data_IF_831428186275
#
_entry.id   IF_831428186275
#
_cell.length_a   1.000
_cell.length_b   1.000
_cell.length_c   1.000
_cell.angle_alpha   90.00
_cell.angle_beta   90.00
_cell.angle_gamma   90.00
#
_symmetry.space_group_name_H-M   'P 1'
#
loop_
_entity.id
_entity.type
_entity.pdbx_description
1 polymer ?
#
# COMPACT_ATOMS: atom_id res chain seq x y z
N UNK A 1 -8.34 -14.60 33.22
CA UNK A 1 -7.77 -15.68 32.02
C UNK A 1 -9.46 -15.91 31.73
N UNK A 2 -10.39 -14.97 31.67
CA UNK A 2 -11.25 -14.59 31.82
C UNK A 2 -11.38 -13.84 30.02
N UNK A 3 -10.59 -13.62 29.65
CA UNK A 3 -10.72 -11.66 28.81
C UNK A 3 -10.27 -12.58 27.06
N UNK A 4 -10.40 -13.89 26.92
CA UNK A 4 -10.18 -13.98 25.07
C UNK A 4 -11.15 -15.08 24.27
N UNK A 5 -12.33 -15.73 25.48
CA UNK A 5 -13.07 -16.29 24.84
C UNK A 5 -14.27 -15.65 23.88
N UNK A 6 -14.57 -14.73 23.80
CA UNK A 6 -15.76 -13.68 23.40
C UNK A 6 -15.35 -13.27 22.10
N UNK A 7 -14.86 -13.97 21.27
CA UNK A 7 -14.43 -13.10 19.59
C UNK A 7 -14.71 -14.47 19.01
N UNK A 8 -14.95 -15.70 18.94
CA UNK A 8 -15.25 -17.23 18.25
C UNK A 8 -16.61 -17.39 17.96
N UNK A 9 -17.46 -16.55 17.40
CA UNK A 9 -18.16 -16.97 16.34
C UNK A 9 -17.67 -17.00 14.81
N UNK A 10 -17.43 -18.38 14.43
CA UNK A 10 -16.59 -18.48 13.38
C UNK A 10 -17.65 -18.91 12.36
N UNK A 11 -19.03 -18.17 12.32
CA UNK A 11 -19.67 -18.46 11.08
C UNK A 11 -19.58 -17.49 10.17
N UNK A 12 -18.72 -17.43 9.28
CA UNK A 12 -18.70 -16.61 8.19
C UNK A 12 -18.01 -15.37 7.46
N UNK A 13 -16.33 -16.35 8.35
CA UNK A 13 -15.25 -15.62 8.06
C UNK A 13 -15.15 -15.57 6.33
N UNK A 14 -14.86 -14.66 5.55
CA UNK A 14 -14.41 -15.07 4.20
C UNK A 14 -13.12 -14.34 3.73
N UNK A 15 -12.13 -14.86 3.18
CA UNK A 15 -10.92 -14.86 3.05
C UNK A 15 -11.23 -14.02 1.38
N UNK A 16 -10.46 -13.17 0.98
CA UNK A 16 -9.88 -12.65 -0.49
C UNK A 16 -8.07 -12.06 -0.80
N UNK A 17 -8.33 -12.74 -1.76
CA UNK A 17 -6.90 -12.47 -2.14
C UNK A 17 -6.85 -11.52 -3.12
N UNK A 18 -5.86 -10.65 -2.93
CA UNK A 18 -5.56 -9.46 -4.44
C UNK A 18 -4.81 -9.33 -4.90
N UNK A 19 -4.43 -8.44 -6.31
CA UNK A 19 -3.06 -8.16 -6.23
C UNK A 19 -3.63 -6.88 -7.50
N UNK A 20 -3.21 -5.68 -7.13
CA UNK A 20 -3.23 -4.59 -7.86
C UNK A 20 -2.12 -4.34 -8.72
N UNK A 21 -3.28 -4.03 -9.81
CA UNK A 21 -2.72 -4.10 -11.50
C UNK A 21 -1.72 -3.06 -11.72
N UNK A 22 -2.14 -2.07 -11.28
CA UNK A 22 -1.62 -0.60 -11.50
C UNK A 22 0.29 -0.82 -10.46
N UNK A 23 0.26 -1.24 -10.13
CA UNK A 23 1.67 -1.31 -9.44
C UNK A 23 2.37 -2.72 -9.80
N UNK A 24 1.49 -3.77 -10.44
CA UNK A 24 2.24 -4.98 -11.67
C UNK A 24 2.69 -3.79 -12.68
N UNK A 25 1.97 -3.22 -13.32
CA UNK A 25 2.57 -2.68 -14.41
C UNK A 25 3.39 -1.79 -14.54
N UNK A 26 3.94 -1.16 -13.44
CA UNK A 26 5.12 -0.35 -12.97
C UNK A 26 6.37 -1.35 -13.26
N UNK A 27 6.25 -2.51 -12.55
CA UNK A 27 7.19 -4.04 -12.22
C UNK A 27 7.35 -3.87 -10.60
N UNK A 28 6.37 -3.36 -9.64
CA UNK A 28 5.98 -3.69 -8.23
C UNK A 28 5.26 -4.80 -8.50
N UNK A 29 5.58 -6.11 -7.98
CA UNK A 29 4.69 -7.12 -7.48
C UNK A 29 4.14 -7.04 -6.37
N UNK A 30 2.97 -6.94 -6.00
CA UNK A 30 2.68 -7.38 -4.67
C UNK A 30 1.20 -8.03 -4.57
N UNK A 31 0.97 -8.38 -2.71
CA UNK A 31 -0.24 -9.06 -2.58
C UNK A 31 -0.69 -8.65 -1.61
N UNK A 32 -2.06 -8.64 -1.66
CA UNK A 32 -3.38 -8.20 -0.43
C UNK A 32 -3.76 -9.47 -0.30
N UNK A 33 -3.99 -9.43 1.15
CA UNK A 33 -4.96 -10.26 2.11
C UNK A 33 -6.00 -9.43 2.47
N UNK A 34 -7.45 -10.08 2.54
CA UNK A 34 -8.28 -9.83 3.23
C UNK A 34 -9.30 -10.29 3.39
N UNK A 35 -9.61 -10.26 5.34
CA UNK A 35 -10.64 -11.07 5.55
C UNK A 35 -11.68 -9.85 6.84
N UNK A 36 -12.95 -10.85 5.93
CA UNK A 36 -14.25 -9.94 6.53
C UNK A 36 -14.96 -11.08 7.77
N UNK A 37 -15.44 -9.77 8.58
CA UNK A 37 -15.72 -10.72 9.96
C UNK A 37 -17.35 -11.13 10.36
N UNK A 38 -17.81 -9.51 9.72
CA UNK A 38 -18.82 -9.42 9.38
C UNK A 38 -19.39 -9.34 8.27
N UNK A 39 -20.77 -8.50 7.52
CA UNK A 39 -21.39 -8.43 6.21
C UNK A 39 -20.29 -6.48 6.20
N UNK A 40 -20.10 -6.07 6.95
CA UNK A 40 -20.17 -4.76 6.76
C UNK A 40 -18.63 -4.12 7.63
N UNK A 41 -17.37 -5.13 7.72
CA UNK A 41 -16.19 -5.10 8.34
C UNK A 41 -15.21 -6.23 8.01
N UNK A 42 -14.13 -5.82 7.20
CA UNK A 42 -13.24 -6.23 6.99
C UNK A 42 -11.62 -5.47 7.37
N UNK A 43 -10.56 -6.34 7.35
CA UNK A 43 -9.26 -5.90 7.65
C UNK A 43 -8.26 -6.45 6.52
N UNK A 44 -7.67 -5.67 5.68
CA UNK A 44 -6.84 -6.01 4.66
C UNK A 44 -4.93 -5.74 5.37
N UNK A 45 -4.34 -6.32 4.61
CA UNK A 45 -3.12 -6.39 4.93
C UNK A 45 -2.68 -6.84 3.58
N UNK A 46 -1.95 -5.45 2.65
CA UNK A 46 -1.10 -5.41 1.41
C UNK A 46 0.27 -5.67 1.27
N UNK A 47 1.37 -5.95 0.89
CA UNK A 47 2.30 -6.12 0.62
C UNK A 47 2.76 -5.98 -0.83
N UNK A 48 4.21 -4.53 -0.79
CA UNK A 48 4.53 -4.55 -1.76
C UNK A 48 6.20 -4.26 -2.37
N UNK A 49 6.81 -5.05 -3.08
CA UNK A 49 8.33 -5.16 -3.11
C UNK A 49 8.79 -5.05 -4.61
N UNK A 50 9.68 -4.05 -4.27
CA UNK A 50 10.36 -3.69 -5.77
C UNK A 50 11.97 -3.66 -5.59
N UNK A 51 12.64 -4.77 -6.21
CA UNK A 51 13.87 -4.98 -6.11
C UNK A 51 14.74 -4.72 -7.26
N UNK A 52 14.40 -3.98 -8.26
CA UNK A 52 14.52 -3.84 -9.36
C UNK A 52 15.99 -2.58 -9.68
N UNK A 53 17.11 -3.07 -10.51
CA UNK A 53 17.99 -2.08 -10.82
C UNK A 53 17.71 -1.70 -12.32
N UNK A 54 17.73 -0.64 -13.04
CA UNK A 54 17.05 -0.62 -14.29
C UNK A 54 18.26 -0.02 -14.66
N UNK A 55 19.40 0.41 -14.29
CA UNK A 55 20.51 0.88 -14.72
C UNK A 55 21.99 0.83 -13.62
N UNK A 56 23.30 0.72 -13.72
CA UNK A 56 24.02 1.14 -12.85
C UNK A 56 23.87 2.60 -12.32
N UNK A 57 22.91 3.09 -12.82
CA UNK A 57 23.29 4.65 -12.25
C UNK A 57 22.12 4.80 -11.73
N UNK A 58 20.48 4.27 -12.27
CA UNK A 58 19.21 4.34 -11.98
C UNK A 58 18.72 3.13 -10.69
N UNK A 59 18.18 3.08 -9.70
CA UNK A 59 18.12 2.25 -8.89
C UNK A 59 16.69 3.25 -8.44
N UNK A 60 15.55 1.88 -8.28
CA UNK A 60 14.05 2.14 -8.20
C UNK A 60 13.66 0.93 -6.98
N UNK A 61 14.22 0.83 -5.83
CA UNK A 61 13.87 -0.02 -5.06
C UNK A 61 12.83 -0.03 -4.25
N UNK A 62 12.00 -0.38 -3.75
CA UNK A 62 11.21 -0.17 -2.43
C UNK A 62 10.23 -1.52 -1.91
N UNK A 63 9.79 -1.27 -0.55
CA UNK A 63 9.24 -2.13 -0.19
C UNK A 63 8.39 -1.56 0.51
N UNK A 64 7.23 -1.75 0.83
CA UNK A 64 5.51 -1.24 1.48
C UNK A 64 4.92 -2.27 1.84
N UNK A 65 4.37 -1.88 3.15
CA UNK A 65 3.13 -2.29 4.15
C UNK A 65 2.06 -1.43 4.38
N UNK A 66 0.85 -2.38 3.96
CA UNK A 66 -0.82 -0.94 4.19
C UNK A 66 -1.39 -2.32 5.01
N UNK A 67 -1.70 -2.01 5.94
CA UNK A 67 -3.18 -2.41 7.21
C UNK A 67 -4.14 -1.54 7.04
N UNK A 68 -4.95 -2.12 6.54
CA UNK A 68 -5.78 -1.32 5.95
C UNK A 68 -7.42 -1.74 7.10
N UNK A 69 -8.29 -1.02 7.73
CA UNK A 69 -9.54 -1.60 8.16
C UNK A 69 -10.66 -0.68 7.32
N UNK A 70 -11.64 -1.70 6.56
CA UNK A 70 -12.44 -1.03 6.26
C UNK A 70 -14.02 -1.60 6.20
N UNK A 71 -14.83 -0.42 6.23
CA UNK A 71 -16.33 -0.33 6.00
C UNK A 71 -17.16 -0.46 4.75
N UNK A 72 -17.87 -1.66 4.69
CA UNK A 72 -18.49 -1.81 3.55
C UNK A 72 -19.91 -1.50 4.07
N UNK A 73 -20.66 -0.59 2.73
CA UNK A 73 -21.72 0.16 2.53
C UNK A 73 -23.10 -0.52 2.89
N UNK A 74 -23.12 -1.76 1.91
CA UNK A 74 -23.82 -2.83 1.56
C UNK A 74 -23.45 -4.33 1.99
N UNK A 75 -22.43 -4.81 1.95
CA UNK A 75 -22.31 -6.33 1.65
C UNK A 75 -20.58 -6.30 1.63
N UNK A 76 -19.84 -7.18 2.84
CA UNK A 76 -18.45 -7.08 1.97
C UNK A 76 -18.54 -7.79 0.81
N UNK A 77 -16.96 -7.53 -0.04
CA UNK A 77 -16.83 -7.80 -1.17
C UNK A 77 -17.72 -7.27 -2.28
N UNK A 78 -18.24 -6.41 -1.76
CA UNK A 78 -19.89 -5.92 -3.07
C UNK A 78 -19.80 -4.51 -2.45
N UNK A 79 -19.70 -3.97 -4.08
CA UNK A 79 -20.16 -2.41 -3.73
C UNK A 79 -18.89 -1.54 -3.06
N UNK A 80 -19.80 -0.18 -2.87
CA UNK A 80 -18.92 1.26 -1.79
C UNK A 80 -18.06 0.33 -0.60
N UNK A 81 -16.83 0.72 -0.03
CA UNK A 81 -16.57 0.74 1.06
C UNK A 81 -15.65 1.95 1.36
N UNK A 82 -15.40 2.33 2.84
CA UNK A 82 -14.65 3.24 3.10
C UNK A 82 -13.61 2.25 3.90
N UNK A 83 -12.15 2.71 4.16
CA UNK A 83 -11.08 2.59 4.62
C UNK A 83 -10.12 3.62 5.52
N UNK A 84 -9.45 2.88 6.45
CA UNK A 84 -8.66 3.90 7.20
C UNK A 84 -7.18 2.87 7.07
N UNK A 85 -6.50 3.45 6.39
CA UNK A 85 -4.91 2.66 6.42
C UNK A 85 -3.92 3.08 7.01
N UNK A 86 -2.66 2.46 7.13
CA UNK A 86 -1.54 2.73 7.98
C UNK A 86 -0.75 2.74 6.68
N UNK A 87 0.46 3.05 6.13
CA UNK A 87 1.42 2.53 5.13
C UNK A 87 2.55 2.96 5.83
N UNK A 88 3.60 1.73 5.95
CA UNK A 88 5.50 2.00 5.72
C UNK A 88 5.96 1.59 4.54
N UNK A 89 6.87 2.71 3.84
CA UNK A 89 7.83 2.39 2.76
C UNK A 89 9.13 2.65 3.39
N UNK A 90 9.91 1.92 3.09
CA UNK A 90 11.14 1.88 2.69
C UNK A 90 11.70 1.92 1.25
N UNK A 91 12.41 3.10 1.02
CA UNK A 91 12.77 3.23 -0.27
C UNK A 91 14.43 3.06 -0.31
N UNK A 92 15.37 3.24 -1.78
CA UNK A 92 16.62 3.18 -2.11
C UNK A 92 16.13 3.81 -3.22
N UNK A 93 15.76 5.50 -3.78
CA UNK A 93 15.99 5.92 -4.81
C UNK A 93 17.21 6.52 -5.62
N UNK A 94 17.78 5.93 -7.07
CA UNK A 94 18.78 7.12 -7.43
C UNK A 94 18.44 7.24 -8.83
N UNK A 95 19.14 8.53 -9.18
CA UNK A 95 18.75 9.12 -10.23
C UNK A 95 17.28 9.36 -11.06
N UNK A 96 16.48 9.39 -10.29
CA UNK A 96 14.93 9.07 -10.55
C UNK A 96 14.14 10.65 -9.74
N UNK A 97 12.91 11.54 -10.20
CA UNK A 97 12.40 12.30 -10.13
C UNK A 97 11.12 11.79 -9.62
N UNK A 98 10.84 11.35 -8.89
CA UNK A 98 9.61 10.77 -8.26
C UNK A 98 8.29 11.40 -7.50
N UNK A 99 8.99 12.14 -6.86
CA UNK A 99 8.54 13.26 -5.74
C UNK A 99 8.14 14.43 -5.91
N UNK A 100 8.01 15.30 -5.21
CA UNK A 100 7.60 16.77 -5.48
C UNK A 100 9.20 17.29 -4.56
N UNK A 101 10.48 17.88 -4.87
CA UNK A 101 11.29 18.21 -3.95
C UNK A 101 12.72 17.08 -4.35
N UNK A 102 12.15 16.15 -5.07
CA UNK A 102 13.50 14.72 -5.61
C UNK A 102 14.31 15.87 -6.70
N UNK A 103 15.28 15.90 -6.49
CA UNK A 103 16.42 16.12 -7.96
C UNK A 103 16.77 14.95 -8.61
N UNK A 104 17.11 14.86 -10.01
CA UNK A 104 18.18 13.38 -10.99
C UNK A 104 19.29 13.58 -10.43
N UNK A 105 20.22 14.37 -9.69
CA UNK A 105 21.09 14.61 -9.26
C UNK A 105 21.36 13.96 -7.70
N UNK A 106 20.48 13.60 -7.13
CA UNK A 106 20.67 13.17 -5.70
C UNK A 106 20.18 11.80 -5.68
N UNK A 107 20.86 10.70 -4.98
CA UNK A 107 20.53 9.71 -4.36
C UNK A 107 19.36 9.37 -2.86
N UNK A 108 18.48 9.40 -2.90
CA UNK A 108 17.44 9.42 -1.45
C UNK A 108 17.28 7.63 -0.49
N UNK A 109 17.73 7.49 -0.03
CA UNK A 109 18.02 6.64 1.30
C UNK A 109 17.02 7.15 2.18
N UNK A 110 15.87 6.60 2.46
CA UNK A 110 14.85 6.70 3.57
C UNK A 110 13.70 5.68 4.06
N UNK A 111 12.90 6.23 4.86
CA UNK A 111 11.51 5.65 5.09
C UNK A 111 10.58 6.73 5.08
N UNK A 112 9.26 6.44 4.65
CA UNK A 112 7.93 6.83 4.99
C UNK A 112 7.20 5.94 5.79
N UNK A 113 6.06 7.08 6.60
CA UNK A 113 5.19 6.72 7.70
C UNK A 113 3.90 7.38 7.60
N UNK A 114 2.51 6.79 7.80
CA UNK A 114 1.52 8.02 7.89
C UNK A 114 -0.19 7.10 8.18
N UNK A 115 -0.70 7.92 8.24
CA UNK A 115 -2.19 7.55 8.19
C UNK A 115 -2.75 7.98 7.24
N UNK A 116 -3.75 7.36 6.61
CA UNK A 116 -4.71 7.79 5.18
C UNK A 116 -5.93 7.46 5.45
N UNK A 117 -6.89 7.93 4.55
CA UNK A 117 -8.65 7.48 4.91
C UNK A 117 -8.37 7.30 3.26
N UNK A 118 -9.63 6.07 2.89
CA UNK A 118 -9.21 5.60 1.78
C UNK A 118 -10.48 5.49 1.55
N UNK A 119 -11.12 5.22 0.11
CA UNK A 119 -12.59 5.04 -0.66
C UNK A 119 -12.06 4.13 -1.85
N UNK A 120 -13.06 3.19 -2.06
CA UNK A 120 -13.37 2.32 -3.16
C UNK A 120 -14.46 1.68 -3.06
N UNK A 121 -14.84 1.06 -4.59
CA UNK A 121 -15.70 0.49 -4.96
C UNK A 121 -14.95 -1.23 -5.91
N UNK A 122 -15.92 -1.91 -5.42
CA UNK A 122 -15.72 -3.33 -5.58
C UNK A 122 -16.94 -3.82 -6.70
N UNK A 123 -16.71 -4.18 -8.08
CA UNK A 123 -17.43 -4.55 -8.88
C UNK A 123 -17.06 -6.40 -8.80
N UNK A 124 -18.55 -6.98 -8.76
CA UNK A 124 -18.85 -8.34 -8.75
C UNK A 124 -18.80 -8.83 -10.46
N UNK A 125 -17.81 -9.22 -10.17
CA UNK A 125 -17.99 -10.04 -11.96
C UNK A 125 -18.16 -11.59 -11.76
N UNK A 126 -17.87 -12.72 -10.85
CA UNK A 126 -18.10 -13.80 -10.87
C UNK A 126 -18.24 -14.25 -9.38
N UNK A 127 -18.85 -15.42 -8.59
CA UNK A 127 -18.69 -15.68 -7.83
C UNK A 127 -17.18 -16.23 -6.76
N UNK A 128 -15.76 -15.73 -7.74
CA UNK A 128 -14.53 -16.09 -6.97
C UNK A 128 -14.32 -14.43 -7.33
N UNK A 129 -14.48 -14.15 -8.44
CA UNK A 129 -13.71 -12.96 -8.82
C UNK A 129 -14.47 -11.72 -9.04
N UNK A 130 -13.38 -10.44 -8.39
CA UNK A 130 -14.40 -8.89 -8.12
C UNK A 130 -13.17 -8.35 -8.83
N UNK A 131 -13.30 -6.97 -9.22
CA UNK A 131 -12.46 -6.26 -9.47
C UNK A 131 -12.67 -5.13 -8.63
N UNK A 132 -11.50 -4.81 -8.12
CA UNK A 132 -11.50 -3.14 -7.28
C UNK A 132 -10.72 -2.15 -7.84
N UNK A 133 -11.35 -0.72 -7.24
CA UNK A 133 -11.45 0.71 -7.35
C UNK A 133 -10.89 1.04 -5.92
N UNK A 134 -9.69 1.65 -5.77
CA UNK A 134 -9.24 2.21 -4.70
C UNK A 134 -9.05 3.35 -5.08
N UNK A 135 -9.17 4.49 -4.01
CA UNK A 135 -8.18 6.00 -3.80
C UNK A 135 -7.87 6.16 -2.57
N UNK A 136 -7.12 6.47 -2.33
CA UNK A 136 -6.65 7.10 -0.69
C UNK A 136 -5.96 8.23 -0.62
N UNK A 137 -6.09 9.11 -0.07
CA UNK A 137 -5.76 10.79 0.41
C UNK A 137 -5.58 10.47 2.46
N UNK A 138 -3.89 10.99 2.52
CA UNK A 138 -3.37 11.16 3.96
C UNK A 138 -2.54 12.12 3.89
N UNK A 139 -1.91 11.68 4.86
CA UNK A 139 -0.67 12.16 5.75
C UNK A 139 0.63 11.23 5.45
N UNK A 140 1.51 11.28 4.86
CA UNK A 140 3.12 11.07 5.33
C UNK A 140 4.27 11.47 5.09
N UNK A 141 4.98 11.12 6.61
CA UNK A 141 6.07 12.30 6.81
C UNK A 141 7.26 10.91 6.59
N UNK A 142 8.08 11.53 5.65
CA UNK A 142 9.33 11.16 5.15
C UNK A 142 10.59 11.01 5.89
N UNK A 143 11.55 10.65 6.29
CA UNK A 143 12.90 10.49 6.86
C UNK A 143 14.09 10.04 5.65
N UNK A 144 14.97 10.88 5.33
CA UNK A 144 15.66 10.26 4.25
C UNK A 144 17.31 10.65 4.77
N UNK A 145 18.18 10.30 4.10
CA UNK A 145 19.53 10.84 3.68
C UNK A 145 19.75 10.90 2.09
N UNK A 146 20.10 12.30 2.21
CA UNK A 146 20.80 12.81 0.54
C UNK A 146 21.98 12.48 -0.04
N UNK A 147 22.28 11.56 -0.62
CA UNK A 147 23.33 11.40 -1.46
C UNK A 147 23.84 12.09 -2.63
N UNK A 148 24.75 12.49 -2.59
CA UNK A 148 25.58 13.34 -4.21
C UNK A 148 25.25 12.01 -4.95
N UNK A 149 25.18 12.32 -6.32
CA UNK A 149 24.80 11.30 -7.63
C UNK A 149 26.22 11.36 -8.49
N UNK A 150 26.97 11.04 -9.05
CA UNK A 150 26.36 9.20 -7.95
C UNK A 150 27.07 8.91 -6.81
N UNK A 151 26.37 8.12 -6.26
CA UNK A 151 25.98 7.84 -5.17
C UNK A 151 27.61 7.79 -4.51
N UNK A 152 27.95 8.88 -3.39
CA UNK A 152 28.96 9.16 -2.84
C UNK A 152 29.33 7.96 -1.45
N UNK A 153 30.34 8.10 -1.13
CA UNK A 153 30.28 7.34 0.37
C UNK A 153 29.53 8.09 1.94
N UNK A 154 29.71 9.42 1.80
CA UNK A 154 29.01 9.87 2.56
C UNK A 154 27.55 10.55 2.66
N UNK A 155 26.82 10.79 3.41
CA UNK A 155 25.28 11.40 3.10
C UNK A 155 25.70 13.01 3.30
N UNK A 156 24.81 13.82 2.63
CA UNK A 156 24.75 15.09 2.42
C UNK A 156 23.98 16.27 3.30
N UNK A 157 23.17 14.84 4.36
CA UNK A 157 22.35 15.16 5.00
C UNK A 157 21.33 14.41 5.62
N UNK A 158 20.54 14.92 6.88
CA UNK A 158 19.45 14.11 6.86
C UNK A 158 18.25 15.14 6.64
N UNK A 159 17.19 14.23 6.17
CA UNK A 159 16.25 15.43 5.72
C UNK A 159 14.87 14.80 6.18
N UNK A 160 14.15 15.65 6.35
CA UNK A 160 12.61 15.37 6.41
C UNK A 160 11.91 16.00 5.94
N UNK A 161 10.63 15.23 5.89
CA UNK A 161 9.40 16.21 4.55
C UNK A 161 8.23 15.68 5.15
N UNK A 162 7.47 16.42 5.22
CA UNK A 162 5.64 16.20 5.04
C UNK A 162 4.56 16.06 3.59
N UNK A 163 4.05 15.03 3.59
CA UNK A 163 3.27 15.12 2.49
C UNK A 163 2.08 14.65 2.78
N UNK A 164 1.01 15.63 2.09
CA UNK A 164 -0.55 15.72 2.54
C UNK A 164 -0.97 15.61 0.87
N UNK A 165 -1.57 14.41 0.36
CA UNK A 165 -1.85 13.96 -0.52
C UNK A 165 -2.53 12.45 -1.18
N UNK A 166 -2.79 11.86 -2.16
CA UNK A 166 -3.17 10.69 -3.03
C UNK A 166 -1.67 9.43 -2.41
N UNK A 167 -2.73 8.89 -1.89
CA UNK A 167 -0.79 8.20 -0.60
C UNK A 167 -1.78 6.61 -1.42
N UNK A 168 -3.09 6.07 -1.68
CA UNK A 168 -3.36 5.07 -2.29
C UNK A 168 -4.35 4.92 -3.77
N UNK A 169 -3.65 4.78 -4.59
CA UNK A 169 -4.50 4.13 -5.85
C UNK A 169 -4.25 3.01 -6.19
N UNK A 170 -5.59 2.30 -6.85
CA UNK A 170 -5.48 0.85 -7.06
C UNK A 170 -6.33 0.36 -8.27
N UNK A 171 -6.35 -0.33 -9.32
CA UNK A 171 -7.27 -1.11 -9.17
C UNK A 171 -6.77 -2.49 -9.36
N UNK A 172 -7.39 -3.07 -8.06
CA UNK A 172 -6.97 -4.80 -8.15
C UNK A 172 -7.85 -5.83 -8.72
N UNK A 173 -7.27 -6.84 -9.04
CA UNK A 173 -7.88 -8.30 -8.99
C UNK A 173 -8.36 -9.21 -7.78
N UNK A 174 -9.83 -9.65 -7.50
CA UNK A 174 -9.42 -9.79 -6.05
C UNK A 174 -10.35 -11.21 -6.18
N UNK A 175 -9.75 -12.16 -5.55
CA UNK A 175 -10.08 -13.55 -5.74
C UNK A 175 -10.61 -13.76 -4.48
N UNK A 176 -11.77 -14.43 -4.04
CA UNK A 176 -12.46 -15.35 -2.97
C UNK A 176 -12.08 -16.58 -2.66
N UNK A 177 -12.01 -16.82 -1.59
CA UNK A 177 -11.13 -17.94 -1.49
C UNK A 177 -12.63 -18.67 -0.64
N UNK A 178 -13.53 -17.88 0.05
CA UNK A 178 -14.60 -18.26 1.20
C UNK A 178 -14.58 -18.22 2.75
#
# INVERSE_FOLDING_TARGET
VFLLSTFMDIQGQVVAVKTNVLYDAITTPNVGAEVAFNKHWSVEASGYYNGWTFSSDKSFKHWMIQPEARYWIHERFNGHFFGVHAQYIDYDFAGLKLLYGMEKKNSYNGNAYGGCISYGYQLYVSPRWNVEFTAGFGYLHFEYDKYAFPRGDAPIGKFRNEYWGLTKAGISIVYIIK
#
